data_IF_316894941976
#
_entry.id   IF_316894941976
#
_cell.length_a   1.000
_cell.length_b   1.000
_cell.length_c   1.000
_cell.angle_alpha   90.00
_cell.angle_beta   90.00
_cell.angle_gamma   90.00
#
_symmetry.space_group_name_H-M   'P 1'
#
loop_
_entity.id
_entity.type
_entity.pdbx_description
1 polymer ?
#
# COMPACT_ATOMS: atom_id res chain seq x y z
N UNK A 1 -46.15 3.77 -18.08
CA UNK A 1 -45.81 2.48 -18.29
C UNK A 1 -44.47 1.80 -19.09
N UNK A 2 -43.91 2.19 -19.93
CA UNK A 2 -42.89 2.13 -20.90
C UNK A 2 -41.27 3.19 -19.76
N UNK A 3 -42.00 4.37 -19.82
CA UNK A 3 -41.01 5.22 -19.18
C UNK A 3 -40.73 5.14 -17.74
N UNK A 4 -42.03 4.29 -16.80
CA UNK A 4 -41.74 3.85 -15.16
C UNK A 4 -40.57 2.69 -15.34
N UNK A 5 -40.63 1.61 -16.50
CA UNK A 5 -39.66 0.77 -16.52
C UNK A 5 -38.60 1.01 -17.21
N UNK A 6 -38.23 2.06 -17.78
CA UNK A 6 -36.87 2.35 -17.84
C UNK A 6 -36.07 3.13 -16.82
N UNK A 7 -37.44 4.22 -16.26
CA UNK A 7 -36.53 4.95 -14.99
C UNK A 7 -36.28 3.67 -13.95
N UNK A 8 -37.03 2.60 -13.43
CA UNK A 8 -37.15 1.65 -12.83
C UNK A 8 -35.37 0.35 -13.22
N UNK A 9 -35.75 0.48 -14.16
CA UNK A 9 -34.14 -0.44 -15.00
C UNK A 9 -33.02 0.57 -14.82
N UNK A 10 -33.25 2.21 -14.85
CA UNK A 10 -32.07 2.75 -14.56
C UNK A 10 -31.69 2.82 -13.45
N UNK A 11 -32.35 3.25 -11.98
CA UNK A 11 -32.51 3.11 -10.48
C UNK A 11 -31.67 1.53 -10.48
N UNK A 12 -32.06 0.28 -10.83
CA UNK A 12 -31.24 -0.52 -10.48
C UNK A 12 -29.83 -0.76 -11.11
N UNK A 13 -30.12 -0.17 -11.84
CA UNK A 13 -28.42 -0.12 -12.73
C UNK A 13 -27.65 0.86 -12.33
N UNK A 14 -28.04 1.90 -11.42
CA UNK A 14 -27.41 3.06 -10.66
C UNK A 14 -27.07 2.42 -9.74
N UNK A 15 -28.36 1.76 -8.72
CA UNK A 15 -27.56 1.44 -7.62
C UNK A 15 -26.93 -0.18 -7.66
N UNK A 16 -26.70 -1.31 -8.87
CA UNK A 16 -25.69 -1.77 -8.73
C UNK A 16 -24.50 -1.48 -9.19
N UNK A 17 -24.42 -0.43 -10.32
CA UNK A 17 -22.82 0.06 -10.47
C UNK A 17 -22.18 1.01 -9.46
N UNK A 18 -23.24 1.75 -8.30
CA UNK A 18 -22.81 1.81 -7.08
C UNK A 18 -22.13 1.01 -5.95
N UNK A 19 -23.02 -0.28 -5.96
CA UNK A 19 -22.33 -1.13 -5.25
C UNK A 19 -21.01 -2.11 -5.49
N UNK A 20 -20.87 -1.85 -6.80
CA UNK A 20 -19.86 -2.25 -7.67
C UNK A 20 -18.58 -1.11 -6.88
N UNK A 21 -18.67 -0.49 -7.42
CA UNK A 21 -17.64 0.79 -7.28
C UNK A 21 -17.79 0.70 -5.90
N UNK A 22 -18.11 0.75 -5.18
CA UNK A 22 -18.17 0.57 -3.24
C UNK A 22 -17.22 -0.34 -3.15
N UNK A 23 -17.60 -1.86 -3.64
CA UNK A 23 -16.72 -2.85 -3.86
C UNK A 23 -15.39 -2.86 -4.01
N UNK A 24 -15.06 -2.21 -5.26
CA UNK A 24 -14.08 -2.53 -5.62
C UNK A 24 -12.88 -1.26 -5.09
N UNK A 25 -13.48 0.12 -4.78
CA UNK A 25 -13.26 0.95 -3.91
C UNK A 25 -12.31 0.11 -2.56
N UNK A 26 -13.29 -0.75 -2.03
CA UNK A 26 -12.97 -1.34 -0.45
C UNK A 26 -11.55 -2.93 -0.63
N UNK A 27 -12.06 -2.81 -1.78
CA UNK A 27 -11.36 -4.72 -1.82
C UNK A 27 -10.23 -4.28 -3.26
N UNK A 28 -10.32 -3.06 -3.57
CA UNK A 28 -9.26 -3.21 -4.94
C UNK A 28 -7.54 -2.81 -4.63
N UNK A 29 -7.34 -2.02 -3.47
CA UNK A 29 -6.27 -2.21 -2.80
C UNK A 29 -5.76 -3.06 -2.42
N UNK A 30 -6.54 -4.62 -2.12
CA UNK A 30 -6.07 -5.69 -1.35
C UNK A 30 -5.69 -6.64 -2.64
N UNK A 31 -6.44 -6.66 -3.93
CA UNK A 31 -5.97 -7.59 -4.75
C UNK A 31 -4.74 -7.88 -4.91
N UNK A 32 -3.96 -6.72 -5.57
CA UNK A 32 -2.50 -7.33 -5.41
C UNK A 32 -1.78 -8.11 -4.96
N UNK A 33 -2.01 -8.21 -3.23
CA UNK A 33 -1.39 -9.03 -2.28
C UNK A 33 -1.95 -10.55 -2.33
N UNK A 34 -2.92 -10.66 -2.60
CA UNK A 34 -3.75 -11.91 -2.72
C UNK A 34 -2.89 -13.07 -3.44
N UNK A 35 -2.72 -13.09 -4.30
CA UNK A 35 -1.66 -13.67 -5.20
C UNK A 35 0.18 -13.70 -4.45
N UNK A 36 0.25 -12.35 -3.89
CA UNK A 36 1.65 -12.39 -3.34
C UNK A 36 1.76 -13.51 -2.12
N UNK A 37 0.40 -13.53 -1.19
CA UNK A 37 0.50 -13.94 -0.24
C UNK A 37 0.40 -15.92 -0.66
N UNK A 38 -0.08 -15.99 -1.79
CA UNK A 38 -0.31 -17.50 -2.16
C UNK A 38 1.03 -17.95 -2.58
N UNK A 39 1.89 -17.20 -3.06
CA UNK A 39 3.36 -17.30 -3.70
C UNK A 39 4.31 -17.41 -2.70
N UNK A 40 4.22 -16.74 -1.23
CA UNK A 40 4.98 -16.47 0.18
C UNK A 40 4.53 -18.46 0.46
N UNK A 41 3.58 -18.61 0.56
CA UNK A 41 3.05 -19.28 1.20
C UNK A 41 2.93 -21.23 0.58
N UNK A 42 3.26 -20.58 -0.78
CA UNK A 42 3.73 -21.40 -1.63
C UNK A 42 5.04 -22.19 -1.71
N UNK A 43 6.07 -21.03 -2.00
CA UNK A 43 7.25 -20.91 -1.55
C UNK A 43 7.99 -21.46 -0.51
N UNK A 44 7.29 -21.19 0.65
CA UNK A 44 8.11 -20.79 1.73
C UNK A 44 9.26 -20.34 1.89
N UNK A 45 9.38 -18.97 1.06
CA UNK A 45 10.30 -18.61 1.26
C UNK A 45 9.36 -16.72 1.63
N UNK A 46 9.79 -16.06 2.52
CA UNK A 46 9.68 -14.55 2.39
C UNK A 46 10.72 -13.35 2.17
N UNK A 47 11.48 -13.77 1.63
CA UNK A 47 12.68 -12.79 0.90
C UNK A 47 12.36 -11.78 -0.43
N UNK A 48 11.30 -12.16 -0.80
CA UNK A 48 11.11 -11.95 -2.03
C UNK A 48 9.79 -10.72 -1.78
N UNK A 49 9.45 -10.49 -0.68
CA UNK A 49 8.32 -9.45 -0.11
C UNK A 49 8.69 -8.39 1.09
N UNK A 50 9.08 -7.13 0.76
CA UNK A 50 9.43 -6.33 1.54
C UNK A 50 8.15 -5.81 2.70
N UNK A 51 9.01 -6.17 4.17
CA UNK A 51 7.79 -6.01 5.33
C UNK A 51 7.62 -4.82 5.75
N UNK A 52 8.58 -3.69 4.99
CA UNK A 52 8.25 -2.01 5.08
C UNK A 52 6.96 -1.95 4.03
N UNK A 53 6.80 -2.30 3.09
CA UNK A 53 5.30 -2.69 2.62
C UNK A 53 4.31 -2.24 3.44
N UNK A 54 4.48 -3.64 4.01
CA UNK A 54 3.16 -3.20 5.11
C UNK A 54 3.36 -2.23 6.35
N UNK A 55 4.57 -1.90 6.42
CA UNK A 55 4.90 -0.74 7.78
C UNK A 55 4.08 0.80 6.92
N UNK A 56 4.08 1.22 5.32
CA UNK A 56 4.32 2.31 5.22
C UNK A 56 2.38 2.13 5.04
N UNK A 57 2.00 0.75 4.83
CA UNK A 57 0.27 0.92 4.68
C UNK A 57 -0.24 0.88 5.55
N UNK A 58 -0.13 0.26 6.95
CA UNK A 58 -0.44 -0.03 8.36
C UNK A 58 -0.42 1.77 8.37
N UNK A 59 0.41 2.51 8.59
CA UNK A 59 1.02 3.94 8.70
C UNK A 59 0.06 4.55 8.08
N UNK A 60 -0.05 4.88 6.79
CA UNK A 60 -0.83 5.37 5.85
C UNK A 60 -2.79 5.18 6.11
N UNK A 61 -2.85 4.31 6.57
CA UNK A 61 -4.03 3.76 6.44
C UNK A 61 -4.73 4.22 8.15
N UNK A 62 -3.53 3.85 8.92
CA UNK A 62 -4.07 4.73 10.44
C UNK A 62 -4.13 5.88 10.69
N UNK A 63 -3.23 6.67 9.78
CA UNK A 63 -3.37 7.89 9.72
C UNK A 63 -4.47 8.30 9.08
N UNK A 64 -5.28 7.66 8.07
CA UNK A 64 -6.94 7.75 7.39
C UNK A 64 -7.61 7.96 8.08
N UNK A 65 -7.75 7.07 8.79
CA UNK A 65 -8.34 6.16 9.69
C UNK A 65 -8.84 7.71 10.87
N UNK A 66 -7.46 8.55 11.15
CA UNK A 66 -7.47 9.20 12.11
C UNK A 66 -8.08 10.48 11.96
N UNK A 67 -7.72 10.72 10.60
CA UNK A 67 -7.68 12.26 9.79
C UNK A 67 -9.52 11.73 9.67
N UNK A 68 -10.25 11.04 9.60
CA UNK A 68 -11.64 10.86 9.71
C UNK A 68 -12.48 11.20 10.49
N UNK A 69 -11.73 11.40 11.76
CA UNK A 69 -12.65 11.95 13.03
C UNK A 69 -12.58 13.89 12.76
N UNK A 70 -11.81 14.16 11.95
CA UNK A 70 -11.16 15.46 11.84
C UNK A 70 -11.82 16.24 10.75
N UNK A 71 -11.91 15.42 9.77
CA UNK A 71 -12.97 15.57 8.71
C UNK A 71 -13.75 14.54 7.75
N UNK A 72 -14.63 14.59 7.83
CA UNK A 72 -15.47 13.18 7.21
C UNK A 72 -15.08 13.40 5.46
N UNK A 73 -14.73 11.69 4.84
CA UNK A 73 -14.76 11.44 3.33
C UNK A 73 -15.70 10.39 3.26
N UNK A 74 -15.93 10.02 1.99
CA UNK A 74 -16.41 8.76 1.90
C UNK A 74 -16.58 7.79 2.49
N UNK A 75 -17.77 6.58 2.87
CA UNK A 75 -17.47 5.83 3.70
C UNK A 75 -16.97 4.53 2.97
N UNK A 76 -16.60 4.25 1.69
CA UNK A 76 -16.04 3.13 1.32
C UNK A 76 -14.47 2.98 1.57
N UNK A 77 -13.97 4.20 1.52
CA UNK A 77 -12.50 4.87 1.94
C UNK A 77 -12.07 4.14 3.16
N UNK A 78 -12.98 4.29 4.24
CA UNK A 78 -12.77 4.01 5.84
C UNK A 78 -12.52 2.35 5.80
N UNK A 79 -13.30 2.04 5.28
CA UNK A 79 -13.75 0.16 5.16
C UNK A 79 -12.26 -0.18 4.23
N UNK A 80 -12.06 0.40 3.32
CA UNK A 80 -10.77 0.11 2.41
C UNK A 80 -9.79 0.02 3.45
N UNK A 81 -9.67 1.19 4.80
CA UNK A 81 -8.64 1.84 4.86
C UNK A 81 -8.40 0.34 6.32
N UNK A 82 -9.52 0.11 7.05
CA UNK A 82 -9.57 -1.01 7.50
C UNK A 82 -9.49 -2.25 7.09
N UNK A 83 -9.90 -2.50 6.02
CA UNK A 83 -9.63 -3.87 5.39
C UNK A 83 -7.95 -3.90 4.96
N UNK A 84 -7.49 -2.82 3.97
CA UNK A 84 -6.23 -3.28 4.03
C UNK A 84 -5.20 -3.14 5.34
N UNK A 85 -5.74 -2.57 6.65
CA UNK A 85 -4.51 -2.56 7.95
C UNK A 85 -5.16 -4.67 7.73
N UNK A 86 -5.93 -5.02 8.02
CA UNK A 86 -6.07 -5.86 8.57
C UNK A 86 -5.62 -7.19 7.23
N UNK A 87 -5.23 -6.71 5.71
CA UNK A 87 -4.40 -7.97 5.26
C UNK A 87 -3.12 -7.49 5.35
N UNK A 88 -2.49 -6.20 5.71
CA UNK A 88 -1.26 -6.13 6.18
C UNK A 88 -0.49 -6.55 6.85
N UNK A 89 -1.43 -6.66 8.42
CA UNK A 89 -1.15 -7.82 9.19
C UNK A 89 -1.26 -9.98 8.96
N UNK A 90 -1.93 -10.05 8.10
CA UNK A 90 -1.97 -11.51 7.65
C UNK A 90 -0.99 -11.55 7.01
N UNK A 91 -0.96 -10.45 6.07
CA UNK A 91 0.97 -10.75 5.54
C UNK A 91 2.01 -10.62 6.03
N UNK A 92 1.58 -9.90 6.59
CA UNK A 92 2.89 -9.13 8.05
C UNK A 92 3.41 -10.87 9.01
N UNK A 93 2.33 -11.21 9.53
CA UNK A 93 2.19 -12.26 10.37
C UNK A 93 2.25 -13.93 9.57
N UNK A 94 2.44 -14.41 7.96
CA UNK A 94 2.34 -14.71 7.26
C UNK A 94 4.52 -15.03 7.09
N UNK A 95 4.87 -13.28 6.56
CA UNK A 95 6.37 -13.19 6.47
C UNK A 95 6.94 -13.69 7.64
N UNK A 96 6.40 -13.32 8.80
CA UNK A 96 6.99 -13.81 10.16
C UNK A 96 7.35 -14.90 10.24
N UNK A 97 6.15 -15.64 9.98
CA UNK A 97 5.72 -17.76 10.52
C UNK A 97 7.25 -18.26 9.22
N UNK A 98 7.15 -18.16 8.44
CA UNK A 98 7.80 -18.15 6.95
C UNK A 98 9.21 -18.02 7.23
N UNK A 99 9.78 -16.34 7.86
CA UNK A 99 11.20 -16.02 8.31
C UNK A 99 11.55 -17.15 9.64
N UNK A 100 10.83 -17.18 10.26
CA UNK A 100 11.17 -18.00 11.68
C UNK A 100 11.55 -19.38 11.27
N UNK A 101 10.49 -20.27 10.27
CA UNK A 101 10.92 -21.55 9.77
C UNK A 101 11.88 -21.60 9.57
N UNK A 102 11.97 -21.16 8.72
CA UNK A 102 13.91 -20.76 7.52
C UNK A 102 14.84 -20.62 8.79
N UNK A 103 14.72 -19.38 9.43
CA UNK A 103 15.95 -19.47 9.86
C UNK A 103 16.39 -19.75 11.40
N UNK A 104 17.22 -21.02 11.83
CA UNK A 104 17.31 -21.90 12.78
C UNK A 104 17.92 -21.27 13.68
N UNK A 105 18.82 -19.94 13.45
CA UNK A 105 20.15 -20.02 14.23
C UNK A 105 20.21 -18.49 14.23
N UNK A 106 19.19 -17.35 14.28
CA UNK A 106 19.55 -15.91 13.82
C UNK A 106 19.46 -14.94 15.42
N UNK A 107 19.76 -14.37 15.93
CA UNK A 107 19.45 -13.60 16.90
C UNK A 107 18.17 -13.42 17.24
N UNK A 108 17.30 -13.60 18.15
CA UNK A 108 16.35 -13.00 18.39
C UNK A 108 15.64 -11.57 19.30
N UNK A 109 15.30 -10.97 17.96
CA UNK A 109 15.54 -9.25 17.64
C UNK A 109 13.76 -8.98 18.12
N UNK A 110 13.87 -8.58 19.45
CA UNK A 110 12.23 -7.91 20.18
C UNK A 110 12.48 -6.37 19.52
N UNK A 111 11.12 -5.93 20.03
CA UNK A 111 10.43 -4.56 20.02
C UNK A 111 11.29 -4.02 20.74
N UNK A 112 11.64 -4.70 22.45
CA UNK A 112 12.39 -3.66 23.29
C UNK A 112 14.36 -3.50 22.87
N UNK A 113 14.64 -4.09 21.57
CA UNK A 113 15.90 -3.53 21.31
C UNK A 113 15.75 -2.36 21.31
N UNK A 114 15.75 -1.23 21.91
CA UNK A 114 15.99 0.13 21.08
C UNK A 114 16.83 0.63 19.92
N UNK A 115 17.24 -0.63 18.80
CA UNK A 115 18.65 -0.28 18.10
C UNK A 115 17.63 0.45 17.13
N UNK A 116 18.20 1.40 16.75
CA UNK A 116 17.29 2.21 15.16
C UNK A 116 17.86 1.35 14.00
N UNK A 117 18.77 1.26 13.80
CA UNK A 117 19.51 0.33 12.56
C UNK A 117 18.83 -0.84 12.01
N UNK A 118 17.95 -1.73 13.58
CA UNK A 118 17.32 -2.74 12.79
C UNK A 118 15.63 -2.59 13.11
N UNK A 119 14.86 -1.43 12.66
CA UNK A 119 13.92 -0.73 13.01
C UNK A 119 12.64 -1.61 11.59
N UNK A 120 11.72 -2.57 12.19
CA UNK A 120 10.68 -3.20 11.40
C UNK A 120 11.38 -4.50 10.66
N UNK A 121 12.69 -4.68 11.96
CA UNK A 121 13.49 -6.16 11.35
C UNK A 121 13.13 -6.98 12.81
N UNK A 122 11.90 -7.65 13.17
CA UNK A 122 11.55 -7.94 14.17
C UNK A 122 11.47 -9.76 13.99
N UNK A 123 11.60 -10.59 14.98
CA UNK A 123 11.56 -11.83 14.30
C UNK A 123 10.15 -12.27 15.26
N UNK A 124 9.28 -11.61 16.07
CA UNK A 124 8.38 -12.49 15.93
C UNK A 124 6.95 -11.63 15.54
N UNK A 125 5.67 -11.95 15.59
CA UNK A 125 4.58 -11.17 14.96
C UNK A 125 4.49 -10.15 15.61
N UNK A 126 4.38 -10.48 17.17
CA UNK A 126 4.14 -9.90 18.22
C UNK A 126 4.24 -8.32 18.36
N UNK A 127 5.59 -7.92 18.38
CA UNK A 127 6.71 -6.98 18.06
C UNK A 127 6.43 -6.16 17.15
N UNK A 128 6.04 -6.59 16.06
CA UNK A 128 4.98 -5.65 14.90
C UNK A 128 3.88 -5.30 15.46
N UNK A 129 2.52 -5.97 16.03
CA UNK A 129 1.17 -5.49 16.56
C UNK A 129 1.69 -4.43 18.13
N UNK A 130 2.52 -4.43 18.43
CA UNK A 130 2.97 -4.17 19.73
C UNK A 130 3.49 -2.72 19.09
N UNK A 131 4.20 -2.56 18.04
CA UNK A 131 4.59 -0.99 17.84
C UNK A 131 3.06 -0.69 16.90
N UNK A 132 3.01 -1.50 16.16
CA UNK A 132 1.31 -0.78 15.38
C UNK A 132 0.60 0.20 16.33
N UNK A 133 -0.01 -0.87 17.42
CA UNK A 133 -0.76 -0.06 18.47
C UNK A 133 0.04 0.71 19.49
N UNK A 134 0.89 1.06 19.93
CA UNK A 134 1.47 1.92 20.18
C UNK A 134 1.90 3.85 19.57
N UNK A 135 2.22 3.05 18.30
CA UNK A 135 2.14 4.25 17.48
C UNK A 135 0.57 4.78 17.03
N UNK A 136 -0.05 3.68 17.23
CA UNK A 136 -1.40 4.08 16.80
C UNK A 136 -2.21 4.84 17.81
N UNK A 137 -1.91 4.60 19.06
CA UNK A 137 -2.29 5.26 20.45
C UNK A 137 -1.88 6.30 20.87
N UNK A 138 -0.45 6.84 20.12
CA UNK A 138 0.30 8.02 20.43
C UNK A 138 -0.40 9.17 18.77
N UNK A 139 -0.67 8.70 17.96
CA UNK A 139 -1.67 8.97 17.00
C UNK A 139 -2.61 9.48 17.12
N UNK A 140 -3.05 8.58 17.54
CA UNK A 140 -4.86 9.25 18.07
C UNK A 140 -4.94 10.42 19.33
N UNK A 141 -3.87 10.32 20.24
CA UNK A 141 -3.75 11.19 21.59
C UNK A 141 -3.28 12.18 20.85
N UNK A 142 -2.00 12.52 20.11
CA UNK A 142 -1.65 13.89 19.43
C UNK A 142 -2.91 14.51 18.36
N UNK A 143 -3.91 13.34 17.39
CA UNK A 143 -4.60 13.65 16.89
C UNK A 143 -6.05 14.49 18.00
N UNK A 144 -6.01 13.77 18.82
CA UNK A 144 -7.07 14.18 19.79
C UNK A 144 -6.99 15.57 20.80
N UNK A 145 -5.87 15.51 20.62
CA UNK A 145 -5.24 17.16 21.30
C UNK A 145 -5.33 18.55 20.32
N UNK A 146 -4.90 17.88 18.98
CA UNK A 146 -4.95 18.75 17.75
C UNK A 146 -5.94 18.79 16.65
N UNK A 147 -7.15 18.26 17.23
CA UNK A 147 -8.43 17.82 16.34
C UNK A 147 -9.12 19.67 15.84
N UNK A 148 -8.92 20.03 16.93
CA UNK A 148 -9.35 21.72 16.63
C UNK A 148 -8.67 22.28 15.44
N UNK A 149 -7.45 21.83 14.83
CA UNK A 149 -6.29 22.92 14.43
C UNK A 149 -6.74 22.12 12.88
N UNK A 150 -7.42 23.14 12.13
CA UNK A 150 -7.38 22.70 10.48
C UNK A 150 -6.43 22.77 10.24
N UNK A 151 -5.34 23.04 10.18
CA UNK A 151 -4.07 22.87 9.89
C UNK A 151 -3.31 21.48 10.07
N UNK A 152 -3.85 21.17 11.11
CA UNK A 152 -3.18 19.92 11.39
C UNK A 152 -4.22 18.70 10.82
N UNK A 153 -5.01 18.86 11.16
CA UNK A 153 -6.45 17.93 10.58
C UNK A 153 -5.86 17.63 8.84
N UNK A 154 -6.01 18.90 8.09
CA UNK A 154 -5.43 18.92 6.94
C UNK A 154 -4.31 18.25 6.52
N UNK A 155 -3.03 18.58 7.18
CA UNK A 155 -1.38 17.78 7.28
C UNK A 155 -1.64 16.37 7.51
N UNK A 156 -2.45 16.07 8.39
CA UNK A 156 -2.59 14.70 8.86
C UNK A 156 -3.20 13.72 7.63
N UNK A 157 -4.15 14.45 7.10
CA UNK A 157 -4.51 13.86 5.56
C UNK A 157 -3.94 13.57 4.34
N UNK A 158 -3.41 14.88 3.98
CA UNK A 158 -2.51 15.01 3.20
C UNK A 158 -1.38 13.83 3.44
N UNK A 159 -0.40 13.69 4.55
CA UNK A 159 0.91 13.11 5.04
C UNK A 159 -0.17 11.44 4.87
N UNK A 160 -1.43 10.71 5.12
CA UNK A 160 -1.89 9.64 4.93
C UNK A 160 -1.72 9.14 4.02
N UNK A 161 -2.31 10.00 2.99
CA UNK A 161 -2.46 10.01 1.56
C UNK A 161 -1.33 9.62 0.36
N UNK A 162 -0.44 10.69 0.90
CA UNK A 162 1.20 10.68 0.07
C UNK A 162 2.10 9.89 0.73
N UNK A 163 2.21 9.06 2.27
CA UNK A 163 2.67 8.11 2.51
C UNK A 163 2.29 7.04 1.73
N UNK A 164 0.61 6.76 1.20
CA UNK A 164 0.11 5.63 0.35
C UNK A 164 0.64 5.96 -1.34
N UNK A 165 0.90 7.08 -1.56
CA UNK A 165 1.68 7.63 -2.97
C UNK A 165 2.69 7.20 -3.50
N UNK A 166 3.47 7.37 -2.06
CA UNK A 166 5.10 6.73 -2.47
C UNK A 166 5.42 5.49 -2.11
N UNK A 167 4.66 4.38 -2.17
CA UNK A 167 4.26 3.37 -2.47
C UNK A 167 5.46 2.51 -3.52
N UNK A 168 5.09 3.10 -4.42
CA UNK A 168 5.51 2.78 -5.90
C UNK A 168 6.60 3.36 -6.82
N UNK A 169 7.57 4.56 -5.78
CA UNK A 169 8.70 5.46 -5.97
C UNK A 169 10.14 5.10 -5.76
N UNK A 170 9.75 3.58 -4.48
CA UNK A 170 10.90 2.78 -4.09
C UNK A 170 11.52 1.78 -5.65
N UNK A 171 10.52 1.53 -5.98
CA UNK A 171 10.42 0.49 -7.03
C UNK A 171 10.76 1.51 -8.50
N UNK A 172 10.79 2.46 -8.91
CA UNK A 172 10.49 3.68 -9.64
C UNK A 172 12.20 3.74 -9.39
N UNK A 173 12.53 3.93 -8.20
CA UNK A 173 13.73 4.36 -8.04
C UNK A 173 14.99 3.13 -8.38
N UNK A 174 14.54 2.18 -7.61
CA UNK A 174 15.43 0.43 -7.92
C UNK A 174 15.28 -0.08 -9.46
N UNK A 175 14.05 0.37 -10.01
CA UNK A 175 14.57 0.36 -11.45
C UNK A 175 15.42 1.13 -12.48
N UNK A 176 15.42 2.45 -12.14
CA UNK A 176 16.34 3.26 -12.88
C UNK A 176 17.71 3.34 -12.22
N UNK A 177 17.93 2.73 -11.21
CA UNK A 177 19.62 2.10 -10.48
C UNK A 177 20.11 0.84 -11.49
N UNK A 178 19.19 0.10 -11.17
CA UNK A 178 19.42 -1.29 -12.20
C UNK A 178 19.78 -1.25 -13.74
N UNK A 179 19.09 -0.57 -14.37
CA UNK A 179 18.27 0.15 -15.66
C UNK A 179 18.10 -1.58 -16.09
N UNK A 180 17.34 -2.13 -15.07
CA UNK A 180 16.80 -3.20 -15.74
C UNK A 180 15.30 -3.57 -15.00
N UNK A 181 14.19 -4.33 -14.98
CA UNK A 181 12.95 -4.43 -14.86
C UNK A 181 12.96 -6.17 -14.43
N UNK A 182 14.15 -6.76 -14.71
CA UNK A 182 14.43 -7.92 -14.11
C UNK A 182 13.61 -8.54 -12.75
N UNK A 183 12.87 -9.77 -12.45
CA UNK A 183 12.08 -9.89 -11.74
C UNK A 183 10.98 -9.10 -10.74
N UNK A 184 9.95 -8.06 -11.88
CA UNK A 184 8.96 -7.15 -11.53
C UNK A 184 8.28 -8.16 -12.19
N UNK A 185 6.69 -8.51 -11.35
CA UNK A 185 5.52 -8.84 -12.29
C UNK A 185 4.95 -7.90 -12.76
N UNK A 186 4.75 -7.38 -14.11
CA UNK A 186 4.65 -6.49 -14.80
C UNK A 186 2.82 -6.93 -14.85
N UNK A 187 2.11 -7.56 -14.80
CA UNK A 187 1.00 -7.66 -14.27
C UNK A 187 0.26 -7.39 -13.60
N UNK A 188 1.24 -6.79 -12.07
CA UNK A 188 0.81 -6.55 -11.10
C UNK A 188 0.90 -4.87 -10.72
N UNK A 189 1.88 -4.39 -11.77
CA UNK A 189 2.22 -2.81 -12.13
C UNK A 189 0.69 -2.50 -12.99
N UNK A 190 0.36 -3.56 -13.85
CA UNK A 190 -0.88 -3.02 -14.80
C UNK A 190 -2.01 -3.20 -13.44
N UNK A 191 -2.28 -3.77 -12.46
CA UNK A 191 -3.35 -3.73 -11.63
C UNK A 191 -3.29 -2.30 -11.15
N UNK A 192 -2.24 -2.22 -10.17
CA UNK A 192 -1.73 -0.84 -9.65
C UNK A 192 -2.74 0.66 -10.70
N UNK A 193 -2.09 0.42 -11.76
CA UNK A 193 -2.32 1.47 -12.75
C UNK A 193 -4.00 1.04 -12.89
N UNK A 194 -4.27 0.47 -13.44
CA UNK A 194 -6.24 0.34 -13.19
C UNK A 194 -6.56 1.05 -11.91
N UNK A 195 -6.50 0.41 -10.68
CA UNK A 195 -6.59 0.09 -9.43
C UNK A 195 -6.54 1.81 -9.35
N UNK A 196 -5.39 2.54 -9.41
CA UNK A 196 -5.06 4.05 -8.84
C UNK A 196 -5.62 4.98 -9.90
N UNK A 197 -6.05 4.51 -11.28
CA UNK A 197 -6.50 5.39 -11.93
C UNK A 197 -8.03 5.73 -12.05
N UNK A 198 -8.64 4.11 -11.34
CA UNK A 198 -9.91 4.21 -10.95
C UNK A 198 -10.25 5.03 -10.09
N UNK A 199 -9.93 4.95 -8.21
CA UNK A 199 -9.63 5.15 -7.28
C UNK A 199 -9.50 6.63 -7.75
N UNK A 200 -8.98 7.40 -8.27
CA UNK A 200 -8.72 8.83 -8.97
C UNK A 200 -9.84 9.59 -9.78
N UNK A 201 -10.37 9.00 -10.08
CA UNK A 201 -11.42 9.19 -11.27
C UNK A 201 -12.71 8.91 -9.94
N UNK A 202 -12.45 8.18 -9.64
CA UNK A 202 -14.14 8.24 -8.49
C UNK A 202 -13.63 9.29 -7.02
N UNK A 203 -12.29 9.73 -6.86
CA UNK A 203 -12.57 10.94 -6.32
C UNK A 203 -12.58 11.96 -6.98
N UNK A 204 -12.27 12.31 -8.54
CA UNK A 204 -12.58 13.44 -9.15
C UNK A 204 -13.99 13.73 -9.29
N UNK A 205 -15.01 12.34 -9.36
CA UNK A 205 -16.67 12.48 -9.05
C UNK A 205 -17.01 12.57 -8.00
N UNK A 206 -16.44 12.36 -7.10
CA UNK A 206 -17.03 12.76 -6.04
C UNK A 206 -16.83 14.10 -5.40
N UNK A 207 -15.82 14.64 -5.88
CA UNK A 207 -15.79 16.08 -5.21
C UNK A 207 -14.56 15.63 -3.91
N UNK A 208 -14.02 15.08 -4.08
CA UNK A 208 -13.47 14.16 -2.61
C UNK A 208 -12.05 15.65 -2.20
N UNK A 209 -12.01 15.16 -0.61
CA UNK A 209 -10.91 16.38 -0.45
C UNK A 209 -9.94 16.40 -1.51
N UNK A 210 -9.28 17.45 -1.25
CA UNK A 210 -7.99 17.88 -2.45
C UNK A 210 -6.17 16.50 -2.35
N UNK A 211 -6.69 16.35 -1.18
CA UNK A 211 -5.43 15.77 -0.86
C UNK A 211 -5.42 14.11 -1.67
N UNK A 212 -6.83 13.48 -1.89
CA UNK A 212 -7.04 12.57 -1.96
C UNK A 212 -6.66 12.14 -3.80
N UNK A 213 -7.40 13.22 -4.69
CA UNK A 213 -7.65 12.96 -5.90
C UNK A 213 -5.76 14.04 -6.07
N UNK A 214 -5.18 15.00 -5.73
CA UNK A 214 -3.88 15.36 -5.93
C UNK A 214 -2.72 14.40 -5.97
N UNK A 215 -2.88 12.91 -4.33
CA UNK A 215 -2.39 11.73 -4.29
C UNK A 215 -2.59 10.74 -5.63
N UNK A 216 -3.90 10.68 -5.46
CA UNK A 216 -4.11 9.46 -6.59
C UNK A 216 -3.63 10.15 -8.22
N UNK A 217 -3.71 11.12 -8.83
CA UNK A 217 -3.08 11.77 -9.78
C UNK A 217 -1.23 11.25 -9.59
N UNK A 218 -0.57 11.18 -8.19
CA UNK A 218 0.74 11.53 -8.18
C UNK A 218 1.10 9.50 -8.63
N UNK A 219 0.14 8.62 -7.87
CA UNK A 219 0.31 7.48 -7.61
C UNK A 219 0.35 7.16 -9.11
N UNK A 220 -0.96 7.36 -10.07
CA UNK A 220 -0.84 6.96 -11.40
C UNK A 220 0.41 7.42 -12.26
N UNK A 221 0.80 9.29 -11.92
CA UNK A 221 1.79 9.20 -12.68
C UNK A 221 3.21 8.51 -12.50
N UNK A 222 3.39 7.97 -11.21
CA UNK A 222 4.44 6.90 -10.50
C UNK A 222 4.22 6.10 -11.50
N UNK A 223 3.20 4.91 -11.44
CA UNK A 223 2.51 4.01 -11.99
C UNK A 223 3.28 4.09 -13.60
N UNK A 224 2.60 4.74 -14.62
CA UNK A 224 3.41 5.36 -15.60
C UNK A 224 4.60 5.39 -16.03
N UNK A 225 5.26 5.91 -15.01
CA UNK A 225 6.92 6.12 -15.00
C UNK A 225 7.28 4.62 -14.93
N UNK A 226 6.43 3.66 -14.20
CA UNK A 226 7.30 2.12 -13.73
C UNK A 226 6.61 1.45 -15.39
N UNK A 227 6.15 1.61 -15.65
CA UNK A 227 5.37 1.08 -17.13
C UNK A 227 5.87 1.52 -18.08
N UNK A 228 6.96 3.09 -18.10
CA UNK A 228 7.49 3.34 -19.12
C UNK A 228 9.04 2.68 -18.58
N UNK A 229 9.41 2.85 -18.02
CA UNK A 229 11.34 1.66 -17.41
C UNK A 229 10.94 0.31 -18.04
N UNK A 230 9.55 -0.28 -17.72
CA UNK A 230 9.56 -1.78 -17.93
C UNK A 230 9.65 -1.53 -19.61
N UNK A 231 8.52 -0.88 -20.54
CA UNK A 231 8.51 -0.62 -21.58
C UNK A 231 10.60 -0.31 -22.40
N UNK A 232 11.01 0.70 -21.60
CA UNK A 232 12.23 1.12 -22.33
C UNK A 232 13.24 0.27 -22.07
N UNK A 233 13.40 -0.20 -20.97
CA UNK A 233 14.02 -1.24 -20.68
C UNK A 233 14.28 -2.95 -21.08
N UNK A 234 12.65 -2.80 -21.48
CA UNK A 234 12.50 -3.90 -22.22
C UNK A 234 13.00 -3.45 -23.74
N UNK A 235 13.13 -2.65 -24.39
CA UNK A 235 13.42 -2.89 -25.24
C UNK A 235 14.97 -2.53 -25.82
N UNK A 236 15.82 -1.55 -24.81
CA UNK A 236 17.13 -1.41 -25.14
C UNK A 236 17.60 -1.82 -23.55
N UNK A 237 18.02 -3.54 -23.67
CA UNK A 237 18.48 -4.05 -22.40
C UNK A 237 20.49 -3.30 -22.30
N UNK A 238 20.45 -2.84 -21.06
CA UNK A 238 21.66 -2.32 -21.10
C UNK A 238 22.20 -3.32 -20.54
N UNK A 239 23.90 -3.97 -20.54
CA UNK A 239 24.56 -5.00 -20.03
C UNK A 239 24.16 -4.89 -18.55
N UNK A 240 24.35 -5.41 -17.67
CA UNK A 240 24.48 -5.21 -15.94
C UNK A 240 25.55 -4.40 -15.83
N UNK A 241 26.17 -3.23 -15.08
CA UNK A 241 27.23 -2.56 -14.55
C UNK A 241 28.21 -3.75 -14.07
N UNK A 242 28.73 -4.46 -14.42
CA UNK A 242 29.61 -5.24 -13.53
C UNK A 242 29.97 -4.35 -12.49
N UNK A 243 29.22 -4.54 -11.38
CA UNK A 243 29.59 -4.81 -9.84
C UNK A 243 30.38 -5.66 -9.56
N UNK A 244 31.92 -5.97 -9.47
CA UNK A 244 33.03 -6.64 -8.68
C UNK A 244 32.06 -7.15 -7.46
N UNK A 245 31.38 -8.06 -7.26
CA UNK A 245 30.95 -8.66 -6.17
C UNK A 245 31.62 -8.96 -4.54
N UNK A 246 31.30 -7.92 -4.16
CA UNK A 246 31.22 -7.84 -2.44
C UNK A 246 29.78 -8.18 -1.98
N UNK A 247 29.87 -9.85 -1.33
CA UNK A 247 28.52 -10.24 -1.46
C UNK A 247 27.75 -9.13 0.05
N UNK A 248 26.39 -8.66 -0.49
CA UNK A 248 25.36 -8.10 0.17
C UNK A 248 24.61 -8.14 -0.50
N UNK A 249 23.50 -8.85 0.37
CA UNK A 249 22.25 -9.19 0.49
C UNK A 249 21.36 -8.89 -0.85
N UNK A 250 21.10 -9.68 -1.57
CA UNK A 250 19.68 -8.56 -3.13
C UNK A 250 18.48 -8.98 -1.94
N UNK A 251 18.34 -7.14 -1.89
CA UNK A 251 17.04 -6.59 -1.57
C UNK A 251 16.46 -6.33 -2.49
N UNK A 252 15.76 -7.31 -3.03
CA UNK A 252 14.55 -7.28 -3.52
C UNK A 252 13.12 -6.65 -3.31
N UNK A 253 12.77 -5.36 -3.67
CA UNK A 253 12.20 -4.65 -3.02
C UNK A 253 10.71 -4.60 -3.33
N UNK A 254 10.02 -5.50 -3.34
CA UNK A 254 8.22 -5.54 -3.42
C UNK A 254 7.80 -6.59 -2.59
#
# INVERSE_FOLDING_TARGET
MEDEMFEQLMYVLNQLVTWITAGAMVFGGVVPYIPQYRDIRRTQNAEGFSTYVCLVLLVANILRILFRFGRYFETPLLWQSIVMIATMLIMLNLCTNVRVATELQTKRRSFTDFDWSHFWSWSRFVDYLQCVVAFTLLAAYVTYLLLDSSVFVESLGFLAVFTEAMLGMPQLYCNYQNKSTEGMSIKMVMMWTSGDTFKTGYFLLTEAPVQFWTCGLLQVGVDIAILFQVYYYSRYPQKPISHTVSHTTSTKAL
#
